data_IF_299266219474
#
_entry.id   IF_299266219474
#
_cell.length_a   1.000
_cell.length_b   1.000
_cell.length_c   1.000
_cell.angle_alpha   90.00
_cell.angle_beta   90.00
_cell.angle_gamma   90.00
#
_symmetry.space_group_name_H-M   'P 1'
#
loop_
_entity.id
_entity.type
_entity.pdbx_description
1 polymer ?
#
# COMPACT_ATOMS: atom_id res chain seq x y z
N UNK A 1 -25.18 7.26 -5.13
CA UNK A 1 -25.61 6.26 -4.69
C UNK A 1 -26.18 5.09 -5.82
N UNK A 2 -25.44 4.12 -5.58
CA UNK A 2 -24.82 3.25 -6.59
C UNK A 2 -25.55 2.07 -6.00
N UNK A 3 -26.55 0.48 -6.87
CA UNK A 3 -27.12 -0.41 -6.83
C UNK A 3 -26.30 -2.05 -6.82
N UNK A 4 -25.92 -2.06 -5.88
CA UNK A 4 -24.87 -3.57 -6.18
C UNK A 4 -25.92 -4.92 -6.05
N UNK A 5 -26.49 -5.43 -6.71
CA UNK A 5 -27.12 -6.81 -6.10
C UNK A 5 -28.16 -6.82 -5.27
N UNK A 6 -28.85 -5.27 -5.63
CA UNK A 6 -30.36 -5.15 -4.98
C UNK A 6 -29.87 -4.54 -3.17
N UNK A 7 -28.86 -4.08 -3.22
CA UNK A 7 -28.57 -3.48 -1.87
C UNK A 7 -27.65 -2.05 -2.47
N UNK A 8 -28.03 -0.49 -2.06
CA UNK A 8 -27.62 0.56 -2.11
C UNK A 8 -26.33 0.99 -1.34
N UNK A 9 -25.29 0.99 -2.67
CA UNK A 9 -23.85 1.57 -1.73
C UNK A 9 -23.39 3.12 -2.00
N UNK A 10 -22.38 3.37 -1.52
CA UNK A 10 -21.92 4.51 -2.02
C UNK A 10 -21.23 4.45 -3.47
N UNK A 11 -21.58 5.62 -4.42
CA UNK A 11 -21.01 5.76 -5.85
C UNK A 11 -19.01 5.21 -5.75
N UNK A 12 -18.52 5.96 -4.77
CA UNK A 12 -16.95 5.32 -4.40
C UNK A 12 -16.41 3.29 -4.46
N UNK A 13 -17.75 2.83 -4.01
CA UNK A 13 -17.30 1.91 -3.61
C UNK A 13 -17.90 0.47 -4.55
N UNK A 14 -18.37 1.61 -5.58
CA UNK A 14 -19.45 0.41 -6.34
C UNK A 14 -18.15 -0.34 -7.36
N UNK A 15 -17.12 -0.17 -7.70
CA UNK A 15 -16.68 -1.07 -8.44
C UNK A 15 -15.80 -1.69 -7.97
N UNK A 16 -15.47 -1.97 -6.81
CA UNK A 16 -14.50 -2.51 -5.72
C UNK A 16 -15.43 -3.12 -5.11
N UNK A 17 -16.54 -3.22 -4.35
CA UNK A 17 -17.64 -4.46 -3.85
C UNK A 17 -17.37 -5.58 -4.09
N UNK A 18 -17.80 -5.89 -5.50
CA UNK A 18 -17.45 -7.09 -5.73
C UNK A 18 -16.56 -8.11 -5.60
N UNK A 19 -15.07 -7.30 -5.06
CA UNK A 19 -14.06 -8.11 -4.43
C UNK A 19 -14.37 -7.96 -3.24
N UNK A 20 -15.02 -7.63 -1.97
CA UNK A 20 -15.13 -7.48 -0.78
C UNK A 20 -15.78 -8.55 -0.50
N UNK A 21 -15.12 -9.49 -0.44
CA UNK A 21 -15.80 -11.15 -0.13
C UNK A 21 -16.72 -10.86 1.29
N UNK A 22 -15.77 -9.99 2.58
CA UNK A 22 -16.88 -9.96 4.05
C UNK A 22 -18.30 -9.25 3.64
N UNK A 23 -18.41 -7.93 2.59
CA UNK A 23 -19.78 -7.45 2.31
C UNK A 23 -20.46 -8.36 1.91
N UNK A 24 -20.44 -9.32 0.35
CA UNK A 24 -20.66 -10.59 0.20
C UNK A 24 -21.54 -11.56 0.90
N UNK A 25 -20.91 -11.99 1.96
CA UNK A 25 -21.10 -12.66 2.80
C UNK A 25 -22.58 -12.38 3.84
N UNK A 26 -21.91 -10.81 4.29
CA UNK A 26 -22.90 -10.03 4.94
C UNK A 26 -24.00 -9.63 4.48
N UNK A 27 -23.95 -9.74 2.89
CA UNK A 27 -25.27 -9.27 2.29
C UNK A 27 -26.10 -10.74 2.16
N UNK A 28 -25.68 -11.42 1.51
CA UNK A 28 -26.05 -12.81 1.80
C UNK A 28 -26.68 -13.30 2.75
N UNK A 29 -26.24 -13.42 3.81
CA UNK A 29 -26.88 -13.47 5.71
C UNK A 29 -28.03 -12.63 5.81
N UNK A 30 -27.63 -11.77 5.39
CA UNK A 30 -29.33 -10.20 5.69
C UNK A 30 -30.51 -10.91 4.74
N UNK A 31 -30.01 -11.68 3.21
CA UNK A 31 -30.79 -11.78 2.41
C UNK A 31 -31.59 -12.36 3.23
N UNK A 32 -30.64 -13.75 3.53
CA UNK A 32 -31.71 -14.86 4.17
C UNK A 32 -32.99 -14.63 5.00
N UNK A 33 -31.71 -14.18 5.84
CA UNK A 33 -33.06 -13.05 7.03
C UNK A 33 -34.35 -12.37 6.81
N UNK A 34 -34.28 -11.13 5.93
CA UNK A 34 -35.11 -11.17 4.79
C UNK A 34 -36.12 -12.21 4.56
N UNK A 35 -36.07 -12.98 4.14
CA UNK A 35 -36.64 -14.27 3.58
C UNK A 35 -37.62 -15.04 4.61
N UNK A 36 -36.92 -14.70 5.85
CA UNK A 36 -37.55 -15.25 7.36
C UNK A 36 -38.84 -14.46 7.58
N UNK A 37 -38.56 -12.90 7.17
CA UNK A 37 -39.53 -11.97 7.68
C UNK A 37 -41.04 -11.89 6.87
N UNK A 38 -40.89 -12.51 5.50
CA UNK A 38 -41.52 -13.16 4.67
C UNK A 38 -42.79 -14.21 5.36
N UNK A 39 -42.05 -15.28 5.71
CA UNK A 39 -42.94 -16.47 6.61
C UNK A 39 -43.51 -15.31 7.40
N UNK A 40 -42.81 -15.04 8.29
CA UNK A 40 -43.39 -14.00 9.72
C UNK A 40 -44.42 -13.26 9.37
N UNK A 41 -44.74 -12.83 7.79
CA UNK A 41 -45.84 -11.91 7.69
C UNK A 41 -46.96 -12.37 7.19
N UNK A 42 -46.52 -13.82 6.88
CA UNK A 42 -47.90 -14.79 6.32
C UNK A 42 -48.21 -15.60 7.62
N UNK A 43 -47.69 -15.90 8.81
CA UNK A 43 -48.36 -16.21 9.70
C UNK A 43 -48.87 -15.30 10.11
N UNK A 44 -48.39 -13.61 10.77
CA UNK A 44 -49.26 -13.02 11.24
C UNK A 44 -50.44 -12.11 10.55
N UNK A 45 -50.85 -12.69 9.62
CA UNK A 45 -51.95 -12.26 9.16
C UNK A 45 -52.88 -13.06 9.19
N UNK A 46 -52.45 -14.52 9.71
CA UNK A 46 -53.37 -15.58 10.09
C UNK A 46 -53.70 -15.32 11.78
N UNK A 47 -53.00 -14.56 12.12
CA UNK A 47 -53.08 -14.55 14.27
C UNK A 47 -53.66 -13.12 14.01
N UNK A 48 -54.06 -12.23 13.18
CA UNK A 48 -54.51 -10.73 13.23
C UNK A 48 -53.20 -9.86 14.31
N UNK A 49 -52.28 -9.42 13.89
CA UNK A 49 -51.10 -8.86 14.55
C UNK A 49 -50.31 -8.16 13.14
N UNK A 50 -50.85 -7.55 11.90
CA UNK A 50 -50.50 -7.48 10.86
C UNK A 50 -49.50 -5.88 11.01
N UNK A 51 -49.89 -5.03 11.67
CA UNK A 51 -49.15 -3.46 11.81
C UNK A 51 -47.46 -3.17 12.71
N UNK A 52 -47.34 -3.71 13.44
CA UNK A 52 -46.17 -3.45 13.98
C UNK A 52 -45.21 -4.64 13.19
N UNK A 53 -45.33 -5.43 12.83
CA UNK A 53 -44.35 -6.47 11.91
C UNK A 53 -43.98 -5.94 10.97
N UNK A 54 -44.66 -5.21 10.03
CA UNK A 54 -44.71 -4.88 8.76
C UNK A 54 -43.84 -3.19 9.30
N UNK A 55 -43.90 -2.55 10.08
CA UNK A 55 -42.95 -1.81 10.62
C UNK A 55 -41.93 -1.89 11.28
N UNK A 56 -41.02 -2.75 11.98
CA UNK A 56 -40.37 -3.88 12.17
C UNK A 56 -39.39 -4.01 10.78
N UNK A 57 -40.19 -4.90 10.01
CA UNK A 57 -39.29 -5.07 8.76
C UNK A 57 -38.72 -4.24 8.01
N UNK A 58 -39.46 -2.81 7.78
CA UNK A 58 -38.96 -1.73 7.62
C UNK A 58 -37.79 -0.96 8.00
N UNK A 59 -37.96 -0.95 9.06
CA UNK A 59 -36.82 -0.17 9.81
C UNK A 59 -35.74 -1.67 9.63
N UNK A 60 -35.85 -2.50 10.30
CA UNK A 60 -34.49 -3.47 10.10
C UNK A 60 -34.15 -3.44 8.71
N UNK A 61 -34.89 -3.77 7.76
CA UNK A 61 -34.12 -3.37 6.19
C UNK A 61 -33.24 -2.49 5.96
N UNK A 62 -34.14 -0.76 6.22
CA UNK A 62 -33.34 0.20 6.14
C UNK A 62 -31.58 0.37 7.24
N UNK A 63 -31.86 -0.40 8.08
CA UNK A 63 -30.27 -0.59 9.05
C UNK A 63 -29.78 -1.40 8.61
N UNK A 64 -30.01 -2.41 7.75
CA UNK A 64 -29.34 -3.64 6.54
C UNK A 64 -28.43 -3.05 5.64
N UNK A 65 -29.72 -2.28 5.11
CA UNK A 65 -28.84 -1.49 3.89
C UNK A 65 -27.21 -0.34 4.41
N UNK A 66 -27.85 0.30 5.75
CA UNK A 66 -26.82 1.39 6.25
C UNK A 66 -25.86 0.69 6.41
N UNK A 67 -25.87 -1.04 7.15
CA UNK A 67 -25.03 -1.78 8.14
C UNK A 67 -24.04 -2.13 6.63
N UNK A 68 -24.52 -2.65 5.61
CA UNK A 68 -23.52 -3.16 4.46
C UNK A 68 -23.08 -1.78 4.00
N UNK A 69 -23.59 -0.45 3.66
CA UNK A 69 -22.55 0.10 3.12
C UNK A 69 -21.70 1.01 4.11
N UNK A 70 -21.83 0.89 5.57
CA UNK A 70 -20.67 0.87 6.51
C UNK A 70 -19.63 0.23 6.09
N UNK A 71 -20.07 -1.29 6.21
CA UNK A 71 -18.74 -2.48 6.05
C UNK A 71 -18.33 -2.26 4.73
N UNK A 72 -18.58 -1.91 3.62
CA UNK A 72 -17.67 -1.65 2.74
C UNK A 72 -16.79 -0.60 2.51
N UNK A 73 -17.77 0.68 2.96
CA UNK A 73 -16.70 1.73 3.64
C UNK A 73 -15.38 1.73 4.69
N UNK A 74 -15.57 0.80 5.06
CA UNK A 74 -14.57 0.61 6.64
C UNK A 74 -13.57 -0.69 6.15
N UNK A 75 -14.22 -1.81 5.33
CA UNK A 75 -13.32 -2.50 4.27
C UNK A 75 -12.48 -1.64 3.73
N UNK A 76 -12.68 -0.64 2.69
CA UNK A 76 -12.22 -0.19 1.54
C UNK A 76 -11.13 0.59 2.54
N UNK A 77 -11.57 1.15 3.71
CA UNK A 77 -10.83 2.26 4.57
C UNK A 77 -9.85 1.76 4.68
N UNK A 78 -9.80 0.19 5.69
CA UNK A 78 -8.64 -0.63 6.38
C UNK A 78 -7.80 -1.15 5.14
N UNK A 79 -8.38 -1.71 4.11
CA UNK A 79 -7.40 -2.08 2.92
C UNK A 79 -6.69 -0.68 2.33
N UNK A 80 -6.80 0.11 2.00
CA UNK A 80 -6.32 1.33 1.42
C UNK A 80 -5.15 2.16 3.25
N UNK A 81 -5.66 2.05 3.84
CA UNK A 81 -5.00 2.14 5.11
C UNK A 81 -3.55 1.52 5.24
N UNK A 82 -3.93 -0.20 4.58
CA UNK A 82 -2.96 -1.31 4.63
C UNK A 82 -1.76 -1.12 3.90
N UNK A 83 -2.41 -0.87 2.82
CA UNK A 83 -1.51 -0.46 1.20
C UNK A 83 -0.73 0.85 1.38
N UNK A 84 -1.57 2.03 2.23
CA UNK A 84 -0.63 3.09 2.48
C UNK A 84 0.83 2.86 3.44
N UNK A 85 0.41 2.32 4.47
CA UNK A 85 1.13 1.99 5.32
C UNK A 85 2.28 1.05 4.72
N UNK A 86 2.45 0.38 3.74
CA UNK A 86 3.39 -0.97 2.61
C UNK A 86 3.85 0.54 1.76
N UNK A 87 3.62 1.04 1.38
CA UNK A 87 3.58 2.22 0.39
C UNK A 87 4.88 2.95 0.81
N UNK A 88 4.45 3.97 2.14
CA UNK A 88 5.51 4.44 2.77
C UNK A 88 6.62 4.09 3.58
N UNK A 89 6.81 2.69 3.71
CA UNK A 89 7.71 1.74 4.31
C UNK A 89 8.74 1.61 2.75
N UNK A 90 8.08 0.84 1.77
CA UNK A 90 8.78 1.07 0.37
C UNK A 90 9.47 2.61 0.44
N UNK A 91 8.98 3.30 0.11
CA UNK A 91 9.42 4.81 0.49
C UNK A 91 10.52 5.22 1.36
N UNK A 92 10.44 4.65 1.85
CA UNK A 92 11.51 4.85 3.30
C UNK A 92 12.69 3.94 3.00
N UNK A 93 12.45 2.77 2.56
CA UNK A 93 13.65 2.16 1.96
C UNK A 93 14.18 3.13 1.06
N UNK A 94 13.77 3.39 -0.34
CA UNK A 94 14.36 4.44 -1.39
C UNK A 94 15.09 5.15 -0.79
N UNK A 95 14.36 6.34 0.30
CA UNK A 95 15.12 7.24 1.02
C UNK A 95 16.48 7.22 1.84
N UNK A 96 16.31 6.36 2.54
CA UNK A 96 17.26 5.88 3.24
C UNK A 96 18.15 5.32 2.66
N UNK A 97 18.04 4.63 1.42
CA UNK A 97 19.16 4.39 0.65
C UNK A 97 20.02 5.15 -0.17
N UNK A 98 19.34 6.06 -0.51
CA UNK A 98 19.70 6.94 -0.97
C UNK A 98 20.61 8.20 -0.36
N UNK A 99 19.98 8.47 0.85
CA UNK A 99 20.47 9.20 2.40
C UNK A 99 22.06 8.63 2.34
N UNK A 100 22.00 6.77 2.25
CA UNK A 100 23.38 6.07 2.69
C UNK A 100 24.12 6.23 1.38
N UNK A 101 23.49 6.63 0.60
CA UNK A 101 25.00 6.67 -0.78
C UNK A 101 25.55 8.00 -0.95
N UNK A 102 24.59 8.78 -0.61
CA UNK A 102 25.12 10.46 0.19
C UNK A 102 26.26 10.63 1.17
N UNK A 103 26.36 9.67 1.61
CA UNK A 103 27.34 9.55 3.00
C UNK A 103 28.64 8.79 2.10
N UNK A 104 28.18 7.64 1.39
CA UNK A 104 29.18 7.46 1.03
C UNK A 104 30.34 8.41 -0.18
N UNK A 105 29.22 9.05 -0.61
CA UNK A 105 30.45 9.75 -2.30
C UNK A 105 30.58 10.94 -1.04
N UNK A 106 30.21 11.24 -0.14
CA UNK A 106 30.93 12.20 1.26
C UNK A 106 32.28 11.81 1.37
N UNK A 107 32.24 10.45 1.99
CA UNK A 107 33.38 10.24 2.46
C UNK A 107 34.48 9.27 1.29
N UNK A 108 34.35 9.08 0.37
CA UNK A 108 34.59 8.92 -0.73
C UNK A 108 35.20 10.61 -1.60
N UNK A 109 34.72 11.11 -1.40
CA UNK A 109 34.99 12.41 -1.97
C UNK A 109 36.09 13.84 -1.15
N UNK A 110 36.25 12.79 0.29
CA UNK A 110 36.99 13.77 1.09
C UNK A 110 38.52 12.40 1.54
N UNK A 111 38.55 11.29 0.52
CA UNK A 111 39.51 10.46 0.75
C UNK A 111 40.97 10.62 0.25
N UNK A 112 41.74 10.91 1.01
CA UNK A 112 43.17 11.50 0.98
C UNK A 112 43.89 10.94 -0.34
N UNK A 113 43.72 9.60 -0.56
CA UNK A 113 44.58 9.07 -1.73
C UNK A 113 43.73 9.08 -2.87
N UNK A 114 42.35 9.68 -3.02
CA UNK A 114 41.76 9.60 -4.15
C UNK A 114 41.93 11.38 -4.35
N UNK A 115 41.91 12.24 -3.64
CA UNK A 115 42.64 13.62 -4.17
C UNK A 115 43.55 13.68 -4.33
N UNK A 116 44.59 13.03 -3.91
CA UNK A 116 46.02 13.18 -3.98
C UNK A 116 46.03 12.73 -5.77
N UNK A 117 45.68 11.57 -6.00
CA UNK A 117 46.01 11.17 -7.13
C UNK A 117 44.94 12.13 -8.68
N UNK A 118 43.99 12.33 -8.18
CA UNK A 118 43.26 13.93 -8.78
C UNK A 118 44.15 14.86 -8.66
N UNK A 119 44.76 15.14 -7.85
CA UNK A 119 45.87 16.79 -7.60
C UNK A 119 46.90 16.82 -8.10
N UNK A 120 48.08 15.86 -7.53
CA UNK A 120 49.53 16.07 -6.77
C UNK A 120 50.32 15.06 -7.70
N UNK A 121 49.30 13.91 -8.57
CA UNK A 121 50.30 12.60 -9.59
C UNK A 121 51.12 12.32 -8.13
N UNK A 122 50.21 11.49 -7.34
CA UNK A 122 50.58 10.70 -6.58
C UNK A 122 52.05 9.00 -6.64
N UNK A 123 52.55 8.73 -5.37
CA UNK A 123 52.92 8.00 -5.76
C UNK A 123 52.57 6.79 -5.93
N UNK A 124 51.26 6.80 -5.78
CA UNK A 124 49.89 5.57 -6.07
C UNK A 124 49.54 5.56 -7.65
N UNK A 125 49.70 4.09 -7.88
CA UNK A 125 49.54 3.69 -9.54
C UNK A 125 47.96 4.14 -9.44
N UNK A 126 47.84 3.68 -11.23
CA UNK A 126 46.00 3.87 -10.91
C UNK A 126 45.31 2.50 -10.71
N UNK A 127 46.38 1.25 -10.75
CA UNK A 127 45.83 0.27 -10.58
C UNK A 127 45.70 -0.27 -8.71
N UNK A 128 46.59 0.73 -7.72
CA UNK A 128 46.26 0.89 -6.52
C UNK A 128 45.31 1.73 -6.14
N UNK A 129 44.25 2.20 -6.97
CA UNK A 129 43.29 2.99 -6.64
C UNK A 129 42.38 2.27 -7.09
N UNK A 130 42.27 1.72 -8.48
CA UNK A 130 41.51 0.35 -8.86
C UNK A 130 41.17 0.00 -8.02
N UNK A 131 42.31 -1.32 -7.16
CA UNK A 131 41.99 -2.15 -6.21
C UNK A 131 41.43 -1.46 -5.08
N UNK A 132 41.46 -0.51 -4.74
CA UNK A 132 40.68 0.39 -3.10
C UNK A 132 39.74 0.56 -3.77
N UNK A 133 39.19 0.63 -4.75
CA UNK A 133 37.55 0.58 -5.43
C UNK A 133 37.17 -0.24 -5.63
N UNK A 134 37.80 -1.25 -6.12
CA UNK A 134 37.33 -2.95 -5.76
C UNK A 134 37.46 -3.20 -4.20
N UNK A 135 37.42 -3.20 -3.53
CA UNK A 135 37.34 -3.76 -2.15
C UNK A 135 36.68 -2.91 -1.58
N UNK A 136 35.93 -1.63 -1.71
CA UNK A 136 35.35 -0.87 -1.47
C UNK A 136 33.94 -1.11 -2.12
N UNK A 137 33.78 -1.52 -3.27
CA UNK A 137 32.47 -2.04 -3.84
C UNK A 137 32.06 -3.62 -3.05
N UNK A 138 33.33 -4.29 -2.94
CA UNK A 138 32.89 -5.88 -1.78
C UNK A 138 32.65 -5.15 -0.57
N UNK A 139 33.18 -4.09 -0.09
CA UNK A 139 32.25 -4.39 1.39
C UNK A 139 30.99 -3.24 0.91
N UNK A 140 30.14 -3.11 -0.08
CA UNK A 140 28.92 -1.91 -0.75
C UNK A 140 28.66 -2.94 -2.09
N UNK A 141 28.37 -3.83 -1.40
CA UNK A 141 27.77 -4.57 -3.47
C UNK A 141 26.43 -3.99 -3.63
N UNK A 142 25.89 -3.08 -3.43
CA UNK A 142 24.84 -2.36 -3.82
C UNK A 142 25.81 -1.57 -4.96
N UNK A 143 26.70 -1.00 -5.07
CA UNK A 143 27.45 -0.24 -5.67
C UNK A 143 28.25 -1.78 -7.18
N UNK A 144 27.52 -1.47 -8.45
CA UNK A 144 28.13 -2.35 -9.93
C UNK A 144 29.38 -2.07 -9.90
N UNK A 145 29.65 -0.98 -10.24
CA UNK A 145 31.36 0.32 -10.20
C UNK A 145 30.98 1.07 -9.93
N UNK A 146 32.61 1.73 -9.52
CA UNK A 146 32.63 2.86 -8.70
C UNK A 146 33.94 3.20 -9.85
N UNK A 147 33.95 4.80 -10.06
CA UNK A 147 34.39 5.26 -11.02
C UNK A 147 34.58 7.27 -10.68
N UNK A 148 36.40 6.51 -10.76
CA UNK A 148 37.09 8.28 -10.56
C UNK A 148 37.27 9.11 -12.04
N UNK A 149 36.51 10.18 -11.64
CA UNK A 149 36.30 11.31 -13.15
C UNK A 149 37.51 12.14 -12.54
N UNK A 150 38.72 12.93 -13.77
CA UNK A 150 38.99 14.18 -13.46
C UNK A 150 37.72 15.56 -13.50
N UNK A 151 38.85 16.90 -13.10
CA UNK A 151 37.76 18.09 -13.66
C UNK A 151 37.43 17.70 -15.53
N UNK A 152 37.41 17.19 -16.01
CA UNK A 152 37.50 17.34 -17.23
C UNK A 152 36.31 16.41 -17.90
N UNK A 153 36.37 15.44 -16.61
CA UNK A 153 35.09 13.84 -16.93
C UNK A 153 36.16 12.91 -17.95
N UNK A 154 37.29 13.18 -17.54
CA UNK A 154 38.31 11.95 -17.96
C UNK A 154 38.21 11.10 -16.73
N UNK A 155 38.27 9.61 -17.41
CA UNK A 155 38.41 8.24 -16.47
C UNK A 155 39.30 8.19 -15.60
N UNK A 156 39.93 8.22 -14.78
CA UNK A 156 41.09 7.83 -13.68
C UNK A 156 41.48 6.67 -13.24
N UNK A 157 40.32 6.43 -12.37
CA UNK A 157 39.93 5.08 -11.98
C UNK A 157 39.34 4.29 -12.40
#
# INVERSE_FOLDING_TARGET
>A
MATYRGITVSDHVQDVVRYMECVDQSREALTALEQRWDLLDILGRVIDVPTEVSRTRREFSALNAALIDALAEESLKKVAASIGTRAQVVVDIVVRNLFERTADIGFLATDEDLRSFLTRGTTLTADAIRQRLFEYRAKYSVYRNVVLLDTAGKVRA
#
